data_IF_729042769447
#
_entry.id   IF_729042769447
#
_cell.length_a   1.000
_cell.length_b   1.000
_cell.length_c   1.000
_cell.angle_alpha   90.00
_cell.angle_beta   90.00
_cell.angle_gamma   90.00
#
_symmetry.space_group_name_H-M   'P 1'
#
loop_
_entity.id
_entity.type
_entity.pdbx_description
1 polymer ?
#
# COMPACT_ATOMS: atom_id res chain seq x y z
N UNK A 1 -19.41 -7.14 74.73
CA UNK A 1 -19.14 -8.87 74.97
C UNK A 1 -17.82 -9.07 73.51
N UNK A 2 -16.86 -9.43 74.76
CA UNK A 2 -15.80 -10.25 74.77
C UNK A 2 -15.82 -11.31 73.54
N UNK A 3 -14.24 -11.78 73.13
CA UNK A 3 -13.02 -11.49 73.92
C UNK A 3 -12.34 -11.75 72.91
N UNK A 4 -10.83 -11.16 72.52
CA UNK A 4 -9.53 -11.57 72.29
C UNK A 4 -9.64 -13.23 72.17
N UNK A 5 -8.34 -13.87 71.74
CA UNK A 5 -6.95 -14.12 72.08
C UNK A 5 -6.17 -14.68 71.39
N UNK A 6 -4.82 -13.92 71.81
CA UNK A 6 -3.60 -13.92 70.96
C UNK A 6 -2.98 -15.13 71.41
N UNK A 7 -2.50 -16.21 70.14
CA UNK A 7 -0.81 -16.47 70.55
C UNK A 7 0.06 -16.52 69.95
N UNK A 8 1.16 -16.81 69.95
CA UNK A 8 2.64 -16.70 69.28
C UNK A 8 3.70 -17.38 69.82
N UNK A 9 4.03 -18.46 69.09
CA UNK A 9 5.69 -18.55 68.91
C UNK A 9 6.27 -19.22 67.62
N UNK A 10 7.26 -18.85 67.55
CA UNK A 10 8.61 -18.53 67.03
C UNK A 10 9.55 -20.23 67.05
N UNK A 11 10.14 -19.50 66.09
CA UNK A 11 11.67 -20.23 65.60
C UNK A 11 11.59 -21.71 65.37
N UNK A 12 12.67 -21.92 64.15
CA UNK A 12 14.05 -21.98 64.19
C UNK A 12 14.13 -22.28 62.81
N UNK A 13 14.98 -21.78 61.87
CA UNK A 13 16.62 -22.26 61.60
C UNK A 13 16.52 -23.36 60.73
N UNK A 14 16.87 -23.01 59.19
CA UNK A 14 17.56 -24.87 59.04
C UNK A 14 17.89 -24.36 56.79
N UNK A 15 19.10 -24.19 56.81
CA UNK A 15 19.60 -23.89 55.78
C UNK A 15 19.69 -24.92 54.69
N UNK A 16 19.14 -25.18 53.52
CA UNK A 16 19.53 -25.83 52.29
C UNK A 16 19.25 -25.22 50.89
N UNK A 17 20.48 -25.19 50.68
CA UNK A 17 20.45 -24.47 48.95
C UNK A 17 19.90 -25.45 47.78
N UNK A 18 19.28 -24.96 47.33
CA UNK A 18 18.95 -25.30 45.74
C UNK A 18 18.32 -24.97 44.86
N UNK A 19 19.56 -24.69 43.72
CA UNK A 19 18.91 -23.81 42.76
C UNK A 19 17.84 -24.28 42.16
N UNK A 20 17.02 -23.60 41.57
CA UNK A 20 15.79 -23.44 41.04
C UNK A 20 15.79 -22.61 39.79
N UNK A 21 16.21 -22.45 38.74
CA UNK A 21 16.43 -21.32 38.01
C UNK A 21 14.70 -21.64 37.41
N UNK A 22 13.98 -20.26 37.80
CA UNK A 22 12.66 -19.59 37.12
C UNK A 22 13.40 -18.92 36.14
N UNK A 23 13.05 -19.67 35.26
CA UNK A 23 12.46 -18.78 33.43
C UNK A 23 11.51 -17.82 33.96
N UNK A 24 12.02 -16.53 33.80
CA UNK A 24 10.75 -15.64 33.86
C UNK A 24 11.33 -15.04 32.30
N UNK A 25 9.43 -15.49 31.76
CA UNK A 25 9.24 -14.72 30.61
C UNK A 25 9.37 -13.05 30.56
N UNK A 26 10.43 -12.54 30.80
CA UNK A 26 10.49 -11.18 30.07
C UNK A 26 9.99 -10.68 28.80
N UNK A 27 8.45 -10.70 28.69
CA UNK A 27 8.06 -9.49 27.48
C UNK A 27 9.65 -8.68 27.08
N UNK A 28 10.34 -8.98 26.05
CA UNK A 28 11.15 -7.92 25.54
C UNK A 28 10.46 -7.10 24.42
N UNK A 29 10.14 -6.18 25.13
CA UNK A 29 9.19 -5.01 23.97
C UNK A 29 10.52 -4.44 23.44
N UNK A 30 11.44 -5.67 22.16
CA UNK A 30 12.48 -5.33 21.24
C UNK A 30 11.79 -4.17 20.30
N UNK A 31 12.77 -3.06 20.67
CA UNK A 31 12.30 -1.93 19.60
C UNK A 31 12.74 -2.28 18.30
N UNK A 32 11.77 -2.17 17.44
CA UNK A 32 11.61 -3.05 15.92
C UNK A 32 12.52 -1.58 15.10
N UNK A 33 13.56 -1.37 14.71
CA UNK A 33 13.89 -0.46 13.95
C UNK A 33 13.93 -1.12 12.74
N UNK A 34 12.85 -0.86 11.82
CA UNK A 34 12.85 -1.24 10.34
C UNK A 34 14.04 -0.66 9.66
N UNK A 35 14.70 -1.88 9.58
CA UNK A 35 15.75 -1.96 7.93
C UNK A 35 14.92 -1.30 6.78
N UNK A 36 14.68 0.04 6.44
CA UNK A 36 14.49 0.33 5.55
C UNK A 36 15.39 -0.09 4.08
N UNK A 37 15.43 -0.93 4.09
CA UNK A 37 16.01 -1.06 2.16
C UNK A 37 14.85 -1.11 1.13
N UNK A 38 14.62 0.28 0.36
CA UNK A 38 13.71 0.21 -0.55
C UNK A 38 14.02 -0.53 -1.65
N UNK A 39 13.14 -1.51 -1.73
CA UNK A 39 13.18 -2.08 -2.72
C UNK A 39 12.51 -2.13 -3.83
N UNK A 40 12.89 -0.99 -4.81
CA UNK A 40 12.42 -1.01 -6.53
C UNK A 40 12.45 -3.01 -6.91
N UNK A 41 11.84 -3.45 -7.45
CA UNK A 41 11.28 -4.35 -7.78
C UNK A 41 11.96 -4.80 -8.73
N UNK A 42 12.46 -3.99 -9.05
CA UNK A 42 14.05 -3.42 -10.56
C UNK A 42 15.17 -3.40 -10.18
N UNK A 43 15.97 -3.40 -9.74
CA UNK A 43 17.13 -2.64 -8.88
C UNK A 43 18.62 -4.04 -9.36
N UNK A 44 18.35 -4.75 -9.06
CA UNK A 44 19.14 -5.82 -9.69
C UNK A 44 19.22 -6.10 -11.37
N UNK A 45 18.70 -5.98 -11.92
CA UNK A 45 18.65 -6.07 -13.50
C UNK A 45 19.45 -5.08 -14.33
N UNK A 46 19.95 -3.75 -13.31
CA UNK A 46 20.21 -2.62 -14.33
C UNK A 46 21.81 -2.53 -14.57
N UNK A 47 22.54 -3.09 -13.72
CA UNK A 47 24.03 -2.93 -13.63
C UNK A 47 24.20 -3.85 -14.46
N UNK A 48 23.61 -5.63 -14.55
CA UNK A 48 23.33 -6.70 -15.80
C UNK A 48 23.06 -5.89 -16.92
N UNK A 49 22.29 -5.30 -17.06
CA UNK A 49 21.95 -4.86 -18.44
C UNK A 49 22.85 -3.70 -19.31
N UNK A 50 23.28 -3.24 -18.29
CA UNK A 50 24.58 -2.47 -18.89
C UNK A 50 25.45 -3.01 -19.42
N UNK A 51 26.12 -3.54 -18.66
CA UNK A 51 27.08 -4.95 -18.48
C UNK A 51 26.99 -5.66 -20.14
N UNK A 52 25.59 -6.02 -20.46
CA UNK A 52 25.04 -7.11 -21.46
C UNK A 52 25.45 -5.92 -22.63
N UNK A 53 24.96 -4.59 -22.76
CA UNK A 53 24.85 -3.69 -24.34
C UNK A 53 26.64 -3.37 -24.23
N UNK A 54 27.32 -2.98 -23.35
CA UNK A 54 28.55 -2.62 -23.80
C UNK A 54 29.76 -4.33 -24.49
N UNK A 55 29.01 -5.25 -23.41
CA UNK A 55 29.81 -6.27 -24.06
C UNK A 55 29.30 -6.36 -25.73
N UNK A 56 28.11 -6.40 -26.46
CA UNK A 56 28.15 -6.27 -27.05
C UNK A 56 28.34 -5.49 -28.04
N UNK A 57 28.50 -4.33 -27.69
CA UNK A 57 29.01 -3.65 -28.38
C UNK A 57 30.71 -3.64 -28.62
N UNK A 58 31.39 -4.01 -27.96
CA UNK A 58 32.42 -4.63 -27.69
C UNK A 58 32.74 -5.94 -29.09
N UNK A 59 31.94 -6.74 -28.88
CA UNK A 59 31.68 -8.11 -29.60
C UNK A 59 31.28 -7.33 -31.32
N UNK A 60 30.51 -6.47 -31.11
CA UNK A 60 30.24 -6.16 -32.93
C UNK A 60 31.19 -5.14 -33.08
N UNK A 61 32.12 -4.28 -32.60
CA UNK A 61 33.37 -3.68 -32.64
C UNK A 61 34.48 -5.16 -33.51
N UNK A 62 34.89 -5.91 -32.72
CA UNK A 62 35.58 -7.03 -32.71
C UNK A 62 35.16 -8.14 -34.29
N UNK A 63 33.81 -8.29 -33.82
CA UNK A 63 33.29 -8.94 -35.21
C UNK A 63 33.28 -8.43 -36.62
N UNK A 64 33.25 -7.18 -36.49
CA UNK A 64 33.33 -6.01 -37.67
C UNK A 64 34.48 -6.00 -38.41
N UNK A 65 36.00 -6.05 -37.15
CA UNK A 65 37.00 -5.91 -37.45
C UNK A 65 37.86 -7.06 -38.18
N UNK A 66 36.86 -8.53 -37.86
CA UNK A 66 37.42 -9.89 -38.14
C UNK A 66 36.33 -10.05 -39.96
N UNK A 67 35.73 -9.46 -39.96
CA UNK A 67 35.22 -9.59 -41.86
C UNK A 67 35.78 -8.54 -42.60
N UNK A 68 36.54 -7.23 -41.97
CA UNK A 68 36.65 -6.58 -42.80
C UNK A 68 36.33 -5.17 -42.97
N UNK A 69 36.93 -4.07 -43.74
CA UNK A 69 36.78 -2.83 -43.43
C UNK A 69 35.37 -2.20 -43.82
N UNK A 70 35.04 -3.16 -44.64
CA UNK A 70 33.34 -2.64 -45.01
C UNK A 70 32.28 -3.24 -44.32
N UNK A 71 32.38 -4.26 -43.13
CA UNK A 71 31.73 -4.26 -41.91
C UNK A 71 32.05 -3.56 -41.12
N UNK A 72 33.47 -2.85 -40.48
CA UNK A 72 33.72 -2.07 -39.32
C UNK A 72 32.94 -0.91 -39.72
N UNK A 73 32.69 -0.21 -40.30
CA UNK A 73 31.25 1.21 -40.33
C UNK A 73 30.58 0.96 -39.84
N UNK A 74 29.29 0.14 -40.42
CA UNK A 74 28.59 -0.23 -39.36
C UNK A 74 28.19 -0.84 -38.26
N UNK A 75 29.38 -1.62 -37.89
CA UNK A 75 29.78 -2.45 -36.72
C UNK A 75 29.73 -1.45 -35.94
N UNK A 76 31.16 -0.07 -36.20
CA UNK A 76 31.37 0.56 -34.96
C UNK A 76 29.84 1.68 -35.40
N UNK A 77 29.18 1.74 -36.15
CA UNK A 77 28.30 2.66 -35.79
C UNK A 77 26.99 1.86 -34.66
N UNK A 78 26.66 1.12 -35.52
CA UNK A 78 25.86 -0.33 -33.99
C UNK A 78 26.41 0.31 -32.37
N UNK A 79 27.82 -0.15 -32.37
CA UNK A 79 28.42 -0.13 -31.33
C UNK A 79 28.22 1.33 -30.45
N UNK A 80 28.24 2.44 -31.24
CA UNK A 80 27.84 3.42 -31.11
C UNK A 80 26.77 3.57 -30.31
N UNK A 81 25.81 3.19 -30.95
CA UNK A 81 24.44 3.18 -30.73
C UNK A 81 24.00 2.26 -29.43
N UNK A 82 24.75 1.76 -28.79
CA UNK A 82 24.59 0.68 -28.11
C UNK A 82 24.88 1.32 -27.01
N UNK A 83 26.64 1.82 -26.85
CA UNK A 83 26.90 2.59 -25.93
C UNK A 83 26.39 3.89 -25.18
N UNK A 84 25.28 4.78 -26.33
CA UNK A 84 24.34 5.70 -26.16
C UNK A 84 23.40 5.33 -25.49
N UNK A 85 22.96 4.14 -25.59
CA UNK A 85 21.94 3.82 -25.13
C UNK A 85 22.22 3.01 -23.48
N UNK A 86 23.50 2.65 -23.57
CA UNK A 86 24.02 2.33 -21.79
C UNK A 86 24.26 3.10 -20.99
N UNK A 87 24.90 4.34 -21.86
CA UNK A 87 25.47 5.81 -20.99
C UNK A 87 24.40 6.81 -20.65
N UNK A 88 23.85 7.20 -21.42
CA UNK A 88 22.95 8.34 -22.00
C UNK A 88 21.68 8.20 -20.56
N UNK A 89 21.39 9.00 -19.91
CA UNK A 89 20.33 8.99 -18.80
C UNK A 89 19.33 10.37 -19.01
N UNK A 90 18.07 9.55 -19.29
CA UNK A 90 16.81 10.82 -19.16
C UNK A 90 16.21 10.32 -18.20
N UNK A 91 16.44 12.15 -17.20
CA UNK A 91 15.79 12.64 -15.92
C UNK A 91 16.00 11.34 -14.68
N UNK A 92 17.22 10.87 -14.76
CA UNK A 92 17.84 9.50 -13.97
C UNK A 92 17.91 8.52 -14.22
N UNK A 93 17.14 7.48 -15.10
CA UNK A 93 16.45 6.33 -15.91
C UNK A 93 17.37 6.61 -17.17
N UNK A 94 17.66 4.90 -17.48
CA UNK A 94 18.35 4.43 -18.58
C UNK A 94 17.43 4.65 -19.75
N UNK A 95 17.90 4.61 -20.82
CA UNK A 95 16.99 4.74 -21.81
C UNK A 95 16.55 3.48 -22.31
N UNK A 96 16.89 2.19 -22.08
CA UNK A 96 16.57 0.89 -22.20
C UNK A 96 14.92 1.22 -21.53
N UNK A 97 15.19 1.78 -20.23
CA UNK A 97 14.13 1.52 -19.40
C UNK A 97 13.17 2.91 -19.99
N UNK A 98 13.43 4.01 -20.13
CA UNK A 98 12.58 4.70 -20.59
C UNK A 98 12.02 4.49 -22.01
N UNK A 99 12.28 3.80 -22.74
CA UNK A 99 11.46 3.27 -23.85
C UNK A 99 10.76 2.13 -23.47
N UNK A 100 11.28 1.16 -22.44
CA UNK A 100 9.94 0.11 -21.59
C UNK A 100 9.26 0.86 -21.13
N UNK A 101 9.41 2.06 -20.16
CA UNK A 101 8.06 2.35 -20.21
C UNK A 101 7.07 2.65 -20.58
N UNK A 102 7.66 3.65 -22.14
CA UNK A 102 6.68 4.43 -22.91
C UNK A 102 6.56 3.12 -23.85
N UNK A 103 6.79 2.21 -23.77
CA UNK A 103 5.83 1.44 -24.74
C UNK A 103 5.11 0.10 -23.71
N UNK A 104 4.66 -0.12 -22.75
CA UNK A 104 4.39 -0.44 -21.79
C UNK A 104 3.24 0.26 -21.16
N UNK A 105 3.42 1.83 -21.31
CA UNK A 105 2.31 2.67 -21.24
C UNK A 105 1.80 2.45 -22.83
N UNK A 106 2.02 2.59 -23.95
CA UNK A 106 1.14 2.34 -25.05
C UNK A 106 0.34 0.97 -25.16
N UNK A 107 0.82 0.15 -24.74
CA UNK A 107 0.47 -1.28 -24.71
C UNK A 107 -0.81 -1.15 -23.31
N UNK A 108 -0.50 -0.90 -22.50
CA UNK A 108 -1.49 -0.77 -21.32
C UNK A 108 -2.94 0.42 -22.29
N UNK A 109 -2.58 1.18 -22.74
CA UNK A 109 -3.26 2.41 -23.48
C UNK A 109 -4.47 1.66 -24.45
N UNK A 110 -3.63 0.50 -25.52
CA UNK A 110 -4.24 -0.15 -26.21
C UNK A 110 -5.06 -1.14 -25.78
N UNK A 111 -4.79 -2.00 -24.52
CA UNK A 111 -5.36 -3.00 -24.13
C UNK A 111 -6.53 -2.68 -23.38
N UNK A 112 -6.66 -1.14 -22.93
CA UNK A 112 -7.61 -0.50 -22.44
C UNK A 112 -8.32 -0.06 -23.31
N UNK A 113 -8.24 0.27 -24.71
CA UNK A 113 -9.38 0.62 -25.58
C UNK A 113 -9.95 -0.67 -26.30
N UNK A 114 -9.82 -1.86 -26.37
CA UNK A 114 -9.50 -3.14 -26.59
C UNK A 114 -10.57 -3.83 -25.68
N UNK A 115 -10.50 -3.53 -24.13
CA UNK A 115 -11.03 -4.46 -23.18
C UNK A 115 -12.09 -3.49 -22.42
N UNK A 116 -13.28 -4.46 -23.01
CA UNK A 116 -14.93 -3.45 -22.03
C UNK A 116 -14.92 -3.85 -20.77
N UNK A 117 -15.67 -3.21 -19.92
CA UNK A 117 -15.34 -3.65 -18.95
C UNK A 117 -16.46 -4.87 -18.86
N UNK A 118 -16.20 -5.70 -17.82
CA UNK A 118 -17.09 -7.17 -17.47
C UNK A 118 -18.53 -6.75 -17.35
N UNK A 119 -19.92 -7.38 -18.40
CA UNK A 119 -21.02 -7.00 -17.49
C UNK A 119 -21.17 -7.46 -16.02
N UNK A 120 -21.81 -6.88 -15.53
CA UNK A 120 -22.72 -7.09 -14.08
C UNK A 120 -21.44 -6.66 -12.88
N UNK A 121 -20.11 -6.26 -13.69
CA UNK A 121 -19.08 -5.34 -12.61
C UNK A 121 -19.75 -4.49 -11.55
N UNK A 122 -20.11 -4.04 -10.34
CA UNK A 122 -20.02 -3.33 -9.34
C UNK A 122 -19.81 -2.24 -9.79
N UNK A 123 -21.00 -0.89 -9.89
CA UNK A 123 -19.92 0.69 -10.24
C UNK A 123 -18.69 1.21 -9.45
N UNK A 124 -19.28 0.64 -8.15
CA UNK A 124 -17.81 1.34 -7.30
C UNK A 124 -16.96 0.29 -7.67
N UNK A 125 -16.62 -1.08 -7.92
CA UNK A 125 -15.55 -1.94 -8.50
C UNK A 125 -14.76 -1.26 -9.81
N UNK A 126 -15.93 -0.57 -10.55
CA UNK A 126 -15.54 -0.62 -11.82
C UNK A 126 -13.98 -0.12 -12.09
N UNK A 127 -13.67 1.12 -11.55
CA UNK A 127 -12.52 1.67 -12.04
C UNK A 127 -11.21 1.07 -11.97
N UNK A 128 -11.51 -0.17 -10.56
CA UNK A 128 -10.53 -1.17 -10.57
C UNK A 128 -10.17 -1.95 -11.46
N UNK A 129 -11.47 -2.92 -12.02
CA UNK A 129 -11.76 -3.63 -12.88
C UNK A 129 -11.24 -3.16 -13.84
N UNK A 130 -11.37 -1.50 -14.26
CA UNK A 130 -10.56 -0.97 -15.62
C UNK A 130 -9.30 -1.21 -15.75
N UNK A 131 -8.88 -0.80 -14.52
CA UNK A 131 -7.15 -1.09 -14.76
C UNK A 131 -6.78 -2.35 -14.43
N UNK A 132 -7.35 -3.58 -13.79
CA UNK A 132 -7.47 -5.11 -13.57
C UNK A 132 -8.38 -5.66 -13.95
N UNK A 133 -8.95 -6.11 -15.27
CA UNK A 133 -10.05 -6.57 -16.09
C UNK A 133 -10.33 -7.93 -15.09
N UNK A 134 -9.31 -8.73 -14.24
CA UNK A 134 -9.60 -10.24 -13.97
C UNK A 134 -10.11 -9.73 -12.22
N UNK A 135 -9.98 -8.64 -11.92
CA UNK A 135 -10.72 -8.65 -10.63
C UNK A 135 -12.00 -8.69 -9.81
N UNK A 136 -12.37 -9.67 -9.19
CA UNK A 136 -13.54 -10.08 -9.06
C UNK A 136 -13.28 -10.04 -7.69
N UNK A 137 -15.01 -9.90 -6.89
CA UNK A 137 -15.08 -9.99 -5.67
C UNK A 137 -15.85 -10.61 -5.32
N UNK A 138 -15.14 -11.39 -4.01
CA UNK A 138 -16.12 -12.75 -2.83
C UNK A 138 -16.06 -12.89 -1.88
N UNK A 139 -17.76 -12.98 -1.99
CA UNK A 139 -18.12 -13.20 -0.31
C UNK A 139 -18.24 -14.58 0.40
N UNK A 140 -17.45 -14.51 1.66
CA UNK A 140 -17.06 -15.99 2.22
C UNK A 140 -17.57 -15.48 3.76
N UNK A 141 -18.55 -17.28 3.57
CA UNK A 141 -19.51 -17.42 4.54
C UNK A 141 -19.44 -18.04 5.90
N UNK A 142 -18.70 -18.12 7.05
CA UNK A 142 -18.01 -19.10 8.04
C UNK A 142 -19.47 -20.07 8.24
N UNK A 143 -19.22 -21.44 7.96
CA UNK A 143 -20.01 -22.33 8.00
C UNK A 143 -21.25 -21.87 7.82
N UNK A 144 -22.36 -22.60 8.24
CA UNK A 144 -23.87 -22.33 8.26
C UNK A 144 -24.31 -21.49 9.41
N UNK A 145 -23.87 -20.65 10.09
CA UNK A 145 -24.29 -19.96 10.60
C UNK A 145 -24.06 -18.71 10.21
N UNK A 146 -25.46 -18.07 9.46
CA UNK A 146 -26.31 -17.06 8.67
C UNK A 146 -26.43 -15.45 9.42
N UNK A 147 -26.39 -15.71 10.72
CA UNK A 147 -26.08 -14.41 11.59
C UNK A 147 -23.85 -13.87 11.78
N UNK A 148 -23.57 -14.70 11.10
CA UNK A 148 -21.91 -14.06 10.77
C UNK A 148 -21.99 -13.16 9.91
N UNK A 149 -21.15 -12.07 9.88
CA UNK A 149 -21.00 -11.39 9.20
C UNK A 149 -20.18 -11.74 7.76
N UNK A 150 -20.58 -11.96 6.70
CA UNK A 150 -19.82 -12.20 5.41
C UNK A 150 -18.16 -11.72 5.33
N UNK A 151 -17.55 -12.08 5.02
CA UNK A 151 -15.94 -11.35 5.18
C UNK A 151 -15.93 -11.16 3.35
N UNK A 152 -15.87 -10.05 3.01
CA UNK A 152 -15.39 -9.80 1.28
C UNK A 152 -14.28 -9.79 1.28
N UNK A 153 -13.73 -10.40 0.11
CA UNK A 153 -12.09 -10.48 -0.45
C UNK A 153 -12.67 -10.26 -1.96
N UNK A 154 -11.10 -9.53 -2.54
CA UNK A 154 -10.81 -9.49 -3.82
C UNK A 154 -10.03 -10.19 -4.43
N UNK A 155 -9.98 -10.77 -5.79
CA UNK A 155 -8.50 -11.36 -6.01
C UNK A 155 -8.79 -11.13 -7.89
N UNK A 156 -7.62 -11.61 -8.63
CA UNK A 156 -7.63 -11.84 -9.76
C UNK A 156 -7.52 -13.65 -10.40
N UNK A 157 -7.61 -14.56 -9.49
CA UNK A 157 -7.50 -15.27 -9.81
C UNK A 157 -6.04 -15.90 -9.48
N UNK A 158 -4.78 -15.64 -9.08
CA UNK A 158 -4.07 -15.76 -8.46
C UNK A 158 -3.45 -15.03 -7.31
N UNK A 159 -4.42 -14.18 -6.50
CA UNK A 159 -4.01 -14.05 -5.44
C UNK A 159 -5.75 -13.50 -4.61
N UNK A 160 -5.85 -13.62 -3.43
CA UNK A 160 -7.10 -12.89 -2.42
C UNK A 160 -6.52 -12.05 -1.58
N UNK A 161 -7.23 -11.15 -1.80
CA UNK A 161 -7.32 -9.72 -0.77
C UNK A 161 -8.39 -9.84 0.61
N UNK A 162 -8.09 -10.15 1.83
CA UNK A 162 -9.14 -9.08 2.72
C UNK A 162 -8.62 -8.07 3.01
N UNK A 163 -9.68 -7.23 3.27
CA UNK A 163 -9.54 -5.74 3.82
C UNK A 163 -10.12 -5.67 5.24
N UNK A 164 -9.35 -4.44 6.23
CA UNK A 164 -9.71 -4.41 7.58
C UNK A 164 -9.96 -2.67 7.47
N UNK A 165 -10.93 -2.49 7.75
CA UNK A 165 -10.56 -0.83 8.22
C UNK A 165 -10.57 -0.61 9.99
N UNK A 166 -9.44 0.11 10.01
CA UNK A 166 -9.28 0.57 11.31
C UNK A 166 -9.66 2.12 11.77
N UNK A 167 -10.25 1.63 13.01
CA UNK A 167 -11.16 3.09 13.72
C UNK A 167 -10.14 3.46 15.17
N UNK A 168 -10.00 4.15 15.53
CA UNK A 168 -9.59 4.67 16.36
C UNK A 168 -10.86 5.00 17.12
N UNK A 169 -10.25 4.41 18.61
CA UNK A 169 -11.79 4.21 19.39
C UNK A 169 -11.56 5.29 20.33
N UNK A 170 -11.31 6.41 19.32
CA UNK A 170 -12.06 8.19 19.64
C UNK A 170 -12.70 8.59 20.17
N UNK A 171 -13.52 8.72 21.20
CA UNK A 171 -14.84 9.99 21.74
C UNK A 171 -14.82 10.96 21.25
N UNK A 172 -15.69 11.53 20.24
CA UNK A 172 -15.52 12.73 19.59
C UNK A 172 -15.13 14.38 20.46
N UNK A 173 -14.90 13.54 21.37
CA UNK A 173 -14.28 14.72 22.46
C UNK A 173 -12.82 15.11 23.17
N UNK A 174 -12.47 13.36 22.73
CA UNK A 174 -11.05 13.65 23.38
C UNK A 174 -9.82 14.09 22.31
N UNK A 175 -9.56 14.69 23.00
CA UNK A 175 -8.28 15.58 22.46
C UNK A 175 -6.35 14.65 22.28
N UNK A 176 -6.82 13.60 22.72
CA UNK A 176 -5.90 12.29 22.68
C UNK A 176 -5.71 11.54 21.22
N UNK A 177 -6.35 11.71 20.18
CA UNK A 177 -6.71 11.52 19.09
C UNK A 177 -5.54 10.77 18.18
N UNK A 178 -4.14 11.59 18.62
CA UNK A 178 -2.54 11.31 18.22
C UNK A 178 -1.81 10.49 18.74
N UNK A 179 -2.27 10.28 20.01
CA UNK A 179 -1.22 9.17 20.82
C UNK A 179 -0.87 7.47 20.74
N UNK A 180 -1.69 7.02 20.40
CA UNK A 180 -1.37 5.49 19.53
C UNK A 180 -1.79 5.60 18.35
N UNK A 181 -0.52 5.36 17.69
CA UNK A 181 -0.12 4.77 16.16
C UNK A 181 -0.11 3.37 15.95
N UNK A 182 -0.73 3.44 14.65
CA UNK A 182 -1.23 2.07 14.42
C UNK A 182 0.22 0.87 14.75
N UNK A 183 0.15 0.06 15.17
CA UNK A 183 1.83 -0.44 15.15
C UNK A 183 1.92 -1.92 14.34
N UNK A 184 2.63 -1.12 13.47
CA UNK A 184 3.40 -1.90 12.30
C UNK A 184 3.91 -3.09 12.27
N UNK A 185 4.01 -3.41 13.77
CA UNK A 185 4.65 -4.65 14.11
C UNK A 185 3.73 -5.36 14.22
N UNK A 186 2.09 -5.37 14.39
CA UNK A 186 1.43 -6.50 14.58
C UNK A 186 1.00 -6.97 12.90
N UNK A 187 1.09 -5.77 12.42
CA UNK A 187 0.95 -5.97 11.05
C UNK A 187 1.70 -6.78 10.23
N UNK A 188 3.01 -6.63 10.44
CA UNK A 188 4.26 -7.47 9.90
C UNK A 188 3.94 -8.93 10.52
N UNK A 189 3.86 -8.75 11.60
CA UNK A 189 3.53 -10.66 12.36
C UNK A 189 2.45 -11.28 11.47
N UNK A 190 1.43 -10.51 11.25
CA UNK A 190 0.35 -11.30 10.28
C UNK A 190 0.47 -11.78 9.15
N UNK A 191 2.30 -11.78 8.86
CA UNK A 191 2.73 -11.92 7.63
C UNK A 191 2.76 -13.78 7.44
N UNK A 192 3.24 -14.19 8.59
CA UNK A 192 3.00 -15.75 9.50
C UNK A 192 2.74 -15.88 10.18
N UNK A 193 1.40 -16.88 10.10
CA UNK A 193 0.53 -17.17 11.29
C UNK A 193 0.11 -18.01 11.00
N UNK A 194 -0.22 -19.25 11.88
CA UNK A 194 -0.16 -20.75 12.06
C UNK A 194 -0.48 -21.41 10.83
N UNK A 195 1.21 -21.02 10.08
CA UNK A 195 1.67 -21.91 8.76
C UNK A 195 0.90 -20.80 7.25
N UNK A 196 0.29 -20.05 7.68
CA UNK A 196 -0.50 -19.31 6.51
C UNK A 196 0.84 -17.75 6.26
N UNK A 197 0.99 -17.50 4.91
CA UNK A 197 2.27 -17.31 4.70
C UNK A 197 1.54 -16.40 3.32
N UNK A 198 0.92 -14.88 3.71
CA UNK A 198 0.72 -13.65 3.24
C UNK A 198 1.92 -13.69 2.25
N UNK A 199 1.84 -13.12 1.17
CA UNK A 199 2.13 -12.47 -0.08
C UNK A 199 2.47 -11.03 0.58
N UNK A 200 1.77 -10.22 1.03
CA UNK A 200 1.93 -9.05 2.02
C UNK A 200 0.71 -8.50 2.71
N UNK A 201 1.43 -7.81 3.51
CA UNK A 201 0.30 -7.27 4.10
C UNK A 201 0.60 -5.28 3.69
N UNK A 202 -0.31 -4.30 2.69
CA UNK A 202 -0.30 -3.14 3.22
C UNK A 202 -1.58 -2.65 3.69
N UNK A 203 -0.77 -1.48 4.18
CA UNK A 203 -1.60 -0.27 5.19
C UNK A 203 -1.78 1.01 4.18
N UNK A 204 -3.40 1.56 4.09
CA UNK A 204 -3.52 2.60 3.21
C UNK A 204 -4.25 3.30 4.05
N UNK A 205 -3.67 4.78 3.92
CA UNK A 205 -4.31 5.93 4.54
C UNK A 205 -4.79 6.60 3.73
N UNK A 206 -5.84 6.77 4.06
CA UNK A 206 -6.71 7.72 2.93
C UNK A 206 -7.26 8.90 3.51
N UNK A 207 -6.94 10.43 3.19
CA UNK A 207 -7.37 11.62 3.67
C UNK A 207 -7.49 12.35 2.71
N UNK A 208 -8.97 13.73 3.37
CA UNK A 208 -9.22 14.80 2.61
C UNK A 208 -9.11 15.12 3.83
N UNK A 209 -8.63 16.93 3.13
CA UNK A 209 -8.57 17.81 4.05
C UNK A 209 -9.87 18.56 4.40
N UNK A 210 -9.62 19.13 5.51
CA UNK A 210 -10.62 20.14 6.04
C UNK A 210 -10.28 21.45 5.89
N UNK A 211 -11.21 22.40 5.42
CA UNK A 211 -12.62 22.51 5.20
C UNK A 211 -12.40 21.85 3.49
N UNK A 212 -13.29 21.36 3.10
CA UNK A 212 -13.49 20.87 1.52
C UNK A 212 -12.41 21.44 0.78
N UNK A 213 -12.08 21.91 -0.17
CA UNK A 213 -11.75 22.72 -1.02
C UNK A 213 -12.24 23.91 -2.03
N UNK A 214 -13.75 22.67 -2.28
CA UNK A 214 -14.64 23.56 -3.17
C UNK A 214 -15.76 24.61 -2.25
N UNK A 215 -15.81 24.18 -1.12
CA UNK A 215 -16.59 25.15 -0.31
C UNK A 215 -16.31 26.57 -0.82
N UNK A 216 -16.91 27.54 -0.54
CA UNK A 216 -17.23 28.91 -0.42
C UNK A 216 -15.76 29.24 0.91
N UNK A 217 -15.32 29.73 0.51
CA UNK A 217 -14.35 30.48 2.20
C UNK A 217 -15.56 30.76 3.41
N UNK A 218 -16.62 31.80 2.48
CA UNK A 218 -17.72 32.58 3.40
C UNK A 218 -18.42 31.49 4.01
N UNK A 219 -18.57 30.12 3.75
CA UNK A 219 -19.48 29.17 4.35
C UNK A 219 -19.52 29.26 5.70
N UNK A 220 -20.66 28.96 6.66
CA UNK A 220 -20.55 28.79 7.77
C UNK A 220 -19.57 27.69 8.16
N UNK A 221 -19.64 26.16 7.41
CA UNK A 221 -18.52 25.04 7.76
C UNK A 221 -17.71 25.62 7.26
N UNK A 222 -17.08 26.09 6.62
CA UNK A 222 -15.16 26.75 6.59
C UNK A 222 -14.95 27.99 8.02
N UNK A 223 -15.54 28.62 8.07
CA UNK A 223 -15.51 29.64 9.30
C UNK A 223 -15.86 28.69 10.92
N UNK A 224 -16.85 27.83 10.52
CA UNK A 224 -16.58 26.81 11.57
C UNK A 224 -15.48 25.54 11.99
N UNK A 225 -14.82 25.32 10.77
CA UNK A 225 -14.31 24.12 10.87
C UNK A 225 -12.61 24.57 11.16
N UNK A 226 -12.48 25.56 10.61
CA UNK A 226 -11.02 26.58 10.26
C UNK A 226 -10.00 26.49 11.78
N UNK A 227 -11.23 27.28 12.57
CA UNK A 227 -10.11 27.52 14.18
C UNK A 227 -10.12 25.65 14.47
N UNK A 228 -11.17 25.08 14.40
CA UNK A 228 -10.66 23.70 15.03
C UNK A 228 -9.59 22.82 14.30
N UNK A 229 -9.89 22.85 12.96
CA UNK A 229 -8.36 22.72 11.89
C UNK A 229 -6.76 23.19 12.52
N UNK A 230 -6.89 24.47 12.66
CA UNK A 230 -5.60 25.38 13.15
C UNK A 230 -5.41 24.63 14.31
N UNK A 231 -6.50 24.56 15.59
CA UNK A 231 -5.83 24.09 16.98
C UNK A 231 -5.32 22.33 16.48
N UNK A 232 -6.55 21.56 15.69
CA UNK A 232 -5.72 20.46 15.76
C UNK A 232 -5.04 19.78 14.49
N UNK A 233 -4.57 20.47 13.87
CA UNK A 233 -4.10 19.79 12.65
C UNK A 233 -5.03 18.96 11.82
N UNK A 234 -5.64 18.47 12.14
CA UNK A 234 -6.69 16.81 11.70
C UNK A 234 -7.54 17.23 10.68
N UNK A 235 -7.20 16.68 9.28
CA UNK A 235 -8.01 16.68 8.27
C UNK A 235 -9.46 16.40 8.16
N UNK A 236 -10.40 16.40 7.93
CA UNK A 236 -11.88 16.34 7.93
C UNK A 236 -12.02 15.04 7.60
N UNK A 237 -11.41 14.04 7.33
CA UNK A 237 -11.36 12.40 7.08
C UNK A 237 -10.30 11.45 6.90
N UNK A 238 -10.07 11.02 7.71
CA UNK A 238 -8.67 10.30 7.55
C UNK A 238 -9.46 8.41 8.02
N UNK A 239 -8.97 7.75 7.04
CA UNK A 239 -9.48 6.35 6.89
C UNK A 239 -8.77 6.03 6.64
N UNK A 240 -7.89 4.69 7.50
CA UNK A 240 -7.26 3.57 7.63
C UNK A 240 -7.83 2.04 7.31
N UNK A 241 -7.26 1.52 5.79
CA UNK A 241 -7.26 0.30 5.70
C UNK A 241 -5.64 -0.64 5.79
N UNK A 242 -6.32 -2.00 6.35
CA UNK A 242 -5.11 -3.20 6.38
C UNK A 242 -5.66 -3.68 5.05
N UNK A 243 -5.20 -4.45 4.02
CA UNK A 243 -4.95 -4.99 3.21
C UNK A 243 -4.06 -6.53 3.02
N UNK A 244 -4.42 -7.81 3.41
CA UNK A 244 -3.90 -8.80 3.76
C UNK A 244 -4.10 -9.45 2.54
N UNK A 245 -2.78 -9.45 1.57
CA UNK A 245 -2.87 -10.76 0.37
C UNK A 245 -2.64 -11.67 0.71
N UNK A 246 -2.79 -12.77 0.35
CA UNK A 246 -2.91 -14.07 0.17
C UNK A 246 -2.62 -14.61 -1.50
N UNK A 247 -1.33 -15.14 -1.01
CA UNK A 247 -1.23 -15.98 -2.66
C UNK A 247 -0.88 -17.91 -2.57
N UNK A 248 -1.99 -18.39 -2.84
CA UNK A 248 -2.31 -19.57 -2.37
C UNK A 248 -1.12 -20.78 -2.11
N UNK A 249 -0.58 -20.59 -3.49
CA UNK A 249 0.85 -21.03 -3.77
C UNK A 249 2.21 -21.11 -2.87
N UNK A 250 2.25 -20.17 -1.94
CA UNK A 250 3.03 -19.96 -0.96
C UNK A 250 2.86 -20.78 0.15
N UNK A 251 1.53 -21.19 0.79
CA UNK A 251 1.40 -21.69 1.43
C UNK A 251 0.00 -23.06 1.35
N UNK A 252 0.71 -24.14 0.18
CA UNK A 252 -0.35 -24.97 -0.57
C UNK A 252 -0.89 -25.91 0.50
N UNK A 253 0.01 -26.30 1.60
CA UNK A 253 -0.44 -27.26 2.71
C UNK A 253 -1.19 -27.01 3.91
N UNK A 254 -1.03 -25.22 3.76
CA UNK A 254 -2.33 -24.72 4.86
C UNK A 254 -3.73 -24.83 3.95
N UNK A 255 -3.61 -24.44 2.83
CA UNK A 255 -4.32 -24.48 1.93
C UNK A 255 -5.76 -25.49 1.49
N UNK A 256 -4.59 -26.73 1.45
CA UNK A 256 -4.98 -28.23 1.58
C UNK A 256 -5.76 -28.97 3.01
N UNK A 257 -4.98 -28.27 4.22
CA UNK A 257 -6.00 -28.52 5.53
C UNK A 257 -6.72 -28.31 5.75
N UNK A 258 -7.35 -26.75 4.69
CA UNK A 258 -8.41 -26.24 5.10
C UNK A 258 -9.53 -26.49 4.03
N UNK A 259 -9.42 -27.39 3.46
CA UNK A 259 -10.42 -27.56 2.25
C UNK A 259 -9.73 -27.64 0.88
N UNK A 260 -8.45 -27.10 0.25
CA UNK A 260 -8.14 -26.81 -0.90
C UNK A 260 -8.76 -25.48 -1.81
N UNK A 261 -8.09 -25.58 -2.27
CA UNK A 261 -8.50 -24.70 -4.04
C UNK A 261 -8.55 -23.12 -3.30
N UNK A 262 -10.17 -22.59 -3.75
CA UNK A 262 -10.65 -20.87 -3.38
C UNK A 262 -11.31 -21.25 -1.69
N UNK A 263 -11.82 -22.73 -1.85
CA UNK A 263 -12.44 -22.25 -0.48
C UNK A 263 -11.54 -22.48 0.89
N UNK A 264 -10.26 -22.98 0.67
CA UNK A 264 -9.08 -23.20 1.99
C UNK A 264 -8.40 -22.00 1.87
N UNK A 265 -8.11 -21.34 0.24
CA UNK A 265 -7.53 -19.77 0.36
C UNK A 265 -8.47 -19.00 1.19
N UNK A 266 -9.69 -18.63 0.97
CA UNK A 266 -10.90 -18.06 2.01
C UNK A 266 -10.52 -17.93 2.82
N UNK A 267 -10.48 -19.53 3.64
CA UNK A 267 -10.86 -20.28 4.92
C UNK A 267 -9.01 -19.51 5.86
N UNK A 268 -8.43 -19.34 5.04
CA UNK A 268 -6.60 -19.05 5.40
C UNK A 268 -7.01 -17.79 5.59
N UNK A 269 -7.31 -16.73 4.71
CA UNK A 269 -7.27 -15.06 4.67
C UNK A 269 -7.84 -14.91 5.81
N UNK A 270 -9.41 -15.24 6.04
CA UNK A 270 -10.21 -14.88 6.63
C UNK A 270 -9.81 -15.03 7.68
N UNK A 271 -9.35 -16.58 8.14
CA UNK A 271 -8.49 -16.68 9.74
C UNK A 271 -7.26 -15.42 10.36
N UNK A 272 -6.41 -14.99 9.09
CA UNK A 272 -5.88 -14.06 8.87
C UNK A 272 -6.01 -13.04 9.36
N UNK A 273 -6.98 -12.86 8.84
CA UNK A 273 -8.16 -10.94 9.15
C UNK A 273 -8.19 -11.04 10.24
N UNK A 274 -8.83 -12.41 10.81
CA UNK A 274 -9.65 -12.23 11.97
C UNK A 274 -8.31 -12.21 13.35
N UNK A 275 -7.49 -12.60 13.16
CA UNK A 275 -6.05 -13.13 13.82
C UNK A 275 -5.72 -11.32 14.00
N UNK A 276 -5.76 -10.91 13.19
CA UNK A 276 -5.12 -9.30 13.04
C UNK A 276 -5.98 -8.21 14.40
N UNK A 277 -7.56 -9.07 13.26
CA UNK A 277 -8.42 -7.78 14.36
C UNK A 277 -8.43 -8.10 15.79
N UNK A 278 -8.49 -8.92 15.94
CA UNK A 278 -8.49 -9.68 17.59
C UNK A 278 -7.19 -8.81 18.20
N UNK A 279 -5.77 -9.03 17.87
CA UNK A 279 -4.52 -8.62 18.11
C UNK A 279 -4.50 -6.95 17.99
N UNK A 280 -5.26 -6.20 16.94
CA UNK A 280 -5.47 -4.61 17.05
C UNK A 280 -6.69 -4.17 18.02
N UNK A 281 -7.40 -5.13 18.19
CA UNK A 281 -8.39 -4.94 19.93
C UNK A 281 -7.95 -5.09 20.99
N UNK A 282 -6.73 -5.84 20.98
CA UNK A 282 -6.20 -6.12 22.31
C UNK A 282 -4.45 -4.39 22.45
N UNK A 283 -4.66 -4.13 21.38
CA UNK A 283 -3.70 -3.01 20.94
C UNK A 283 -4.95 -1.74 21.69
N UNK A 284 -6.02 -2.20 21.54
CA UNK A 284 -7.21 -0.79 21.60
C UNK A 284 -7.73 0.14 20.32
N UNK A 285 -7.12 -0.58 19.47
CA UNK A 285 -8.09 0.04 17.98
C UNK A 285 -8.64 -0.82 17.22
N UNK A 286 -9.70 -0.63 17.07
CA UNK A 286 -11.12 -1.10 16.62
C UNK A 286 -10.62 -1.86 15.04
N UNK A 287 -10.71 -2.97 14.59
CA UNK A 287 -10.82 -3.78 13.57
C UNK A 287 -11.50 -4.71 12.95
N UNK A 288 -12.58 -3.90 11.69
CA UNK A 288 -13.55 -4.42 11.58
C UNK A 288 -13.40 -4.86 9.60
N UNK A 289 -13.36 -6.48 9.77
CA UNK A 289 -12.80 -6.98 8.50
C UNK A 289 -14.24 -6.66 7.72
N UNK A 290 -13.82 -6.29 6.41
CA UNK A 290 -15.05 -5.39 5.51
C UNK A 290 -15.76 -6.99 4.86
N UNK A 291 -17.10 -6.16 5.16
CA UNK A 291 -18.34 -7.32 3.64
C UNK A 291 -18.00 -7.19 2.18
N UNK A 292 -17.87 -7.82 1.64
CA UNK A 292 -17.91 -7.73 -0.11
C UNK A 292 -18.68 -5.99 -0.42
N UNK A 293 -19.90 -5.57 -0.11
CA UNK A 293 -20.37 -4.16 0.11
C UNK A 293 -18.97 -3.08 0.58
N UNK A 294 -18.85 -3.21 0.89
CA UNK A 294 -18.03 -2.52 2.27
C UNK A 294 -16.46 -2.42 1.18
N UNK A 295 -15.78 -3.22 1.14
CA UNK A 295 -15.05 -3.74 1.01
C UNK A 295 -14.70 -3.28 -1.02
N UNK A 296 -15.63 -2.85 -1.64
CA UNK A 296 -16.27 -2.39 -3.04
C UNK A 296 -16.48 -0.91 -2.59
N UNK A 297 -16.67 -0.16 -1.66
CA UNK A 297 -16.92 0.96 -1.31
C UNK A 297 -15.55 1.54 -0.69
N UNK A 298 -14.95 0.54 -0.22
CA UNK A 298 -13.30 1.14 -0.09
C UNK A 298 -12.59 1.33 -0.96
N UNK A 299 -12.97 0.59 -2.16
CA UNK A 299 -11.88 0.91 -3.30
C UNK A 299 -12.62 1.78 -3.56
N UNK A 300 -13.76 1.79 -4.13
CA UNK A 300 -14.05 3.36 -4.57
C UNK A 300 -13.69 4.45 -3.99
N UNK A 301 -13.84 4.46 -2.89
CA UNK A 301 -13.47 5.99 -1.79
C UNK A 301 -11.73 5.88 -2.21
N UNK A 302 -10.97 4.51 -2.02
CA UNK A 302 -9.54 5.32 -2.00
C UNK A 302 -9.40 5.12 -3.66
N UNK A 303 -9.78 4.78 -4.70
CA UNK A 303 -9.98 5.77 -5.96
C UNK A 303 -10.24 6.68 -6.29
N UNK A 304 -10.89 7.26 -5.16
CA UNK A 304 -11.84 8.81 -5.58
C UNK A 304 -12.84 8.65 -6.32
N UNK A 305 -13.32 8.04 -6.44
CA UNK A 305 -14.43 7.91 -8.06
C UNK A 305 -15.37 8.90 -7.24
N UNK A 306 -16.24 9.16 -8.48
CA UNK A 306 -17.13 10.36 -8.42
C UNK A 306 -18.87 8.95 -7.59
N UNK A 307 -19.10 9.95 -6.93
CA UNK A 307 -19.98 9.04 -6.29
C UNK A 307 -21.58 9.85 -7.65
N UNK A 308 -21.91 10.55 -7.80
CA UNK A 308 -22.70 10.69 -8.65
C UNK A 308 -22.27 10.38 -9.63
N UNK A 309 -21.10 10.06 -10.76
CA UNK A 309 -21.10 8.70 -11.52
C UNK A 309 -21.01 7.56 -11.66
N UNK A 310 -20.69 7.51 -10.13
CA UNK A 310 -20.83 5.31 -9.78
C UNK A 310 -22.54 5.38 -9.99
N UNK A 311 -22.98 6.06 -8.76
CA UNK A 311 -24.72 6.17 -9.05
C UNK A 311 -25.11 5.95 -10.85
N UNK A 312 -25.19 6.62 -10.88
CA UNK A 312 -25.30 6.60 -12.67
C UNK A 312 -24.70 5.71 -13.62
N UNK A 313 -24.06 5.21 -13.29
CA UNK A 313 -23.13 3.82 -13.91
C UNK A 313 -24.09 2.67 -13.86
N UNK A 314 -24.44 2.56 -12.38
CA UNK A 314 -25.00 1.55 -12.10
C UNK A 314 -26.18 1.83 -12.91
N UNK A 315 -27.16 2.36 -13.29
CA UNK A 315 -28.24 2.80 -13.90
C UNK A 315 -27.81 2.53 -15.47
N UNK A 316 -27.00 2.74 -15.92
CA UNK A 316 -27.02 2.22 -17.18
C UNK A 316 -26.59 0.73 -17.53
N UNK A 317 -27.06 0.45 -18.55
CA UNK A 317 -26.97 -0.85 -19.52
C UNK A 317 -25.48 -1.09 -20.29
N UNK A 318 -25.26 0.13 -20.57
CA UNK A 318 -23.83 -0.21 -21.22
C UNK A 318 -22.87 0.78 -20.40
N UNK A 319 -21.68 0.62 -19.66
CA UNK A 319 -20.45 1.01 -18.77
C UNK A 319 -19.95 1.66 -19.59
N UNK A 320 -19.55 2.93 -19.90
CA UNK A 320 -18.76 3.50 -20.39
C UNK A 320 -17.18 3.77 -19.53
N UNK A 321 -16.30 3.52 -20.36
CA UNK A 321 -14.74 3.40 -19.47
C UNK A 321 -14.52 4.91 -18.99
N UNK A 322 -14.54 5.00 -17.63
CA UNK A 322 -14.04 5.80 -16.47
C UNK A 322 -13.07 6.36 -16.06
N UNK A 323 -11.93 5.36 -16.41
CA UNK A 323 -10.40 5.89 -16.19
C UNK A 323 -9.30 5.76 -17.13
N UNK A 324 -8.61 6.71 -17.09
CA UNK A 324 -7.60 7.03 -18.35
C UNK A 324 -6.30 7.40 -18.13
N UNK A 325 -5.12 6.50 -18.35
CA UNK A 325 -4.30 6.89 -17.76
C UNK A 325 -2.91 7.94 -18.81
N UNK A 326 -2.73 8.77 -18.81
CA UNK A 326 -1.68 9.72 -18.97
C UNK A 326 -0.33 8.92 -18.78
N UNK A 327 0.89 10.09 -19.46
CA UNK A 327 2.46 9.95 -18.94
C UNK A 327 2.64 10.14 -17.22
N UNK A 328 1.77 11.23 -17.31
CA UNK A 328 2.14 12.20 -15.95
C UNK A 328 0.68 11.99 -15.22
N UNK A 329 -0.13 11.70 -15.46
CA UNK A 329 -1.21 11.22 -13.89
C UNK A 329 -2.59 10.26 -14.95
N UNK A 330 -3.04 9.63 -14.12
CA UNK A 330 -4.71 8.65 -13.87
C UNK A 330 -5.34 10.05 -13.71
N UNK A 331 -6.90 9.44 -14.83
CA UNK A 331 -8.30 9.88 -14.44
C UNK A 331 -9.33 9.17 -14.07
N UNK A 332 -9.94 9.70 -13.15
CA UNK A 332 -10.72 8.65 -12.64
C UNK A 332 -12.00 9.80 -12.88
N UNK A 333 -13.21 9.34 -14.00
CA UNK A 333 -14.90 10.44 -13.86
C UNK A 333 -13.91 11.73 -14.06
N UNK A 334 -14.06 13.13 -13.22
CA UNK A 334 -13.57 14.18 -13.77
C UNK A 334 -12.87 14.40 -12.42
N UNK A 335 -11.98 13.38 -11.99
CA UNK A 335 -10.49 13.60 -10.66
C UNK A 335 -9.59 13.17 -11.44
N UNK A 336 -8.32 13.66 -10.92
CA UNK A 336 -7.10 13.68 -11.89
C UNK A 336 -6.03 13.16 -10.65
N UNK A 337 -5.42 12.12 -10.79
CA UNK A 337 -4.55 11.73 -9.88
C UNK A 337 -2.87 11.99 -10.24
N UNK A 338 -2.04 11.72 -9.61
CA UNK A 338 -0.51 11.67 -9.66
C UNK A 338 -0.11 10.87 -8.11
N UNK A 339 0.74 9.56 -8.76
CA UNK A 339 1.34 8.53 -8.08
C UNK A 339 2.92 9.09 -7.80
N UNK A 340 2.87 8.75 -6.54
CA UNK A 340 4.44 9.08 -6.08
C UNK A 340 5.21 7.58 -5.93
N UNK A 341 6.53 7.25 -6.08
CA UNK A 341 6.88 5.95 -4.78
C UNK A 341 8.04 6.81 -4.11
N UNK A 342 8.08 6.48 -2.75
CA UNK A 342 9.15 6.58 -2.03
C UNK A 342 10.36 5.88 -2.25
N UNK A 343 11.62 6.72 -2.73
CA UNK A 343 12.74 5.92 -3.42
C UNK A 343 13.89 6.12 -2.12
N UNK A 344 13.38 6.76 -0.85
CA UNK A 344 14.49 7.17 0.13
C UNK A 344 13.03 7.48 1.24
N UNK A 345 13.64 7.39 2.56
CA UNK A 345 13.17 6.99 3.54
C UNK A 345 13.73 8.13 4.20
N UNK A 346 13.20 8.90 5.16
CA UNK A 346 14.22 9.68 6.18
C UNK A 346 14.40 8.55 7.06
N UNK A 347 15.16 8.88 8.30
CA UNK A 347 15.82 8.53 9.43
C UNK A 347 14.55 8.09 9.77
N UNK A 348 13.97 6.92 10.56
CA UNK A 348 12.32 6.90 12.01
C UNK A 348 13.36 5.91 12.22
N UNK A 349 12.96 6.26 14.04
CA UNK A 349 12.99 5.48 14.92
C UNK A 349 13.34 6.48 16.06
N UNK A 350 13.68 6.27 17.34
CA UNK A 350 13.70 6.66 18.47
C UNK A 350 14.95 8.04 18.13
N UNK A 351 15.69 8.33 17.48
CA UNK A 351 16.25 9.71 16.84
C UNK A 351 16.06 10.04 15.87
N UNK A 352 14.74 10.21 15.58
CA UNK A 352 14.00 11.06 13.93
C UNK A 352 12.61 10.63 14.24
N UNK A 353 11.78 11.05 13.39
CA UNK A 353 10.29 11.24 13.20
C UNK A 353 9.48 9.88 12.96
N UNK A 354 8.57 9.64 13.92
CA UNK A 354 7.84 8.29 13.79
C UNK A 354 7.46 8.79 12.49
N UNK A 355 6.80 7.09 12.00
CA UNK A 355 6.41 7.03 10.69
C UNK A 355 4.94 7.73 10.41
N UNK A 356 4.30 7.17 11.74
CA UNK A 356 3.08 7.98 11.78
C UNK A 356 3.01 10.14 11.38
N UNK A 357 4.14 10.51 12.07
CA UNK A 357 4.46 11.77 11.86
C UNK A 357 4.72 12.02 10.43
N UNK A 358 5.43 11.50 9.78
CA UNK A 358 5.79 11.47 8.30
C UNK A 358 4.66 11.30 7.26
N UNK A 359 4.17 10.26 7.56
CA UNK A 359 2.56 10.22 7.14
C UNK A 359 1.53 11.60 7.35
N UNK A 360 1.53 11.76 8.42
CA UNK A 360 0.38 12.83 9.04
C UNK A 360 1.08 14.18 8.31
N UNK A 361 2.49 14.13 8.36
CA UNK A 361 3.30 15.45 6.93
C UNK A 361 2.87 15.44 5.74
N UNK A 362 2.37 14.13 4.94
CA UNK A 362 2.99 14.37 3.67
C UNK A 362 1.19 14.00 3.09
N UNK A 363 0.54 13.32 4.25
CA UNK A 363 -0.83 13.68 3.78
C UNK A 363 -1.60 14.34 4.36
N UNK A 364 -0.83 15.95 4.64
CA UNK A 364 -1.43 17.20 5.17
C UNK A 364 -1.40 18.15 3.90
N UNK A 365 -1.21 18.01 2.85
CA UNK A 365 -0.86 18.75 1.65
C UNK A 365 -2.71 19.10 1.19
N UNK A 366 -2.44 20.35 0.97
CA UNK A 366 -3.98 20.63 0.31
C UNK A 366 -3.92 20.20 -1.04
N UNK A 367 -5.12 19.09 -1.01
CA UNK A 367 -5.31 18.57 -2.33
C UNK A 367 -6.86 18.17 -2.36
N UNK A 368 -7.58 17.44 -3.23
CA UNK A 368 -8.63 17.13 -2.95
C UNK A 368 -8.76 15.61 -2.02
N UNK A 369 -7.77 14.84 -2.45
CA UNK A 369 -7.66 13.82 -1.37
C UNK A 369 -6.23 13.67 -1.67
N UNK A 370 -5.03 12.56 -0.18
CA UNK A 370 -4.23 11.68 -0.55
C UNK A 370 -4.41 10.67 -0.16
N UNK A 371 -3.43 10.07 -0.50
CA UNK A 371 -3.62 8.39 -0.31
C UNK A 371 -2.15 8.32 -0.59
N UNK A 372 -1.54 7.81 1.20
CA UNK A 372 -1.03 6.61 1.41
C UNK A 372 -0.57 5.45 2.10
N UNK A 373 0.18 4.64 0.79
CA UNK A 373 0.37 3.18 0.89
C UNK A 373 1.44 3.13 1.56
N UNK A 374 1.39 2.00 2.38
CA UNK A 374 3.22 1.15 3.13
C UNK A 374 2.55 0.14 2.55
N UNK A 375 3.62 -0.95 1.93
CA UNK A 375 3.19 -2.24 1.56
C UNK A 375 4.49 -3.31 2.14
N UNK A 376 3.80 -3.84 3.11
CA UNK A 376 5.17 -5.05 3.79
C UNK A 376 5.10 -6.36 3.14
N UNK A 377 6.23 -6.66 2.24
CA UNK A 377 6.01 -8.21 1.98
C UNK A 377 7.40 -8.79 2.35
N UNK A 378 7.60 -10.16 2.32
CA UNK A 378 8.51 -11.56 2.57
C UNK A 378 10.09 -10.69 1.98
N UNK A 379 10.31 -10.71 2.46
CA UNK A 379 12.52 -10.61 1.74
C UNK A 379 13.15 -11.93 1.93
N UNK A 380 14.19 -11.60 0.96
CA UNK A 380 14.60 -12.98 0.37
C UNK A 380 15.51 -13.45 2.03
N UNK A 381 15.81 -13.10 3.10
CA UNK A 381 16.37 -13.32 4.18
C UNK A 381 15.59 -12.95 5.42
N UNK A 382 14.32 -13.41 5.56
CA UNK A 382 13.62 -13.00 6.78
C UNK A 382 13.17 -12.13 6.65
N UNK A 383 13.66 -11.02 5.89
CA UNK A 383 13.63 -9.61 6.47
C UNK A 383 12.08 -9.05 5.28
N UNK A 384 11.63 -7.58 6.02
CA UNK A 384 10.59 -7.30 5.52
C UNK A 384 11.08 -6.15 4.64
N UNK A 385 10.24 -6.74 3.54
CA UNK A 385 10.28 -5.68 2.38
C UNK A 385 9.40 -4.31 2.95
N UNK A 386 9.82 -2.98 2.65
CA UNK A 386 8.87 -2.07 3.14
C UNK A 386 8.81 -1.33 1.54
N UNK A 387 7.27 -0.72 0.63
CA UNK A 387 7.54 -0.01 -0.19
C UNK A 387 6.73 0.81 -0.04
N UNK A 388 6.92 2.18 -0.05
CA UNK A 388 5.77 3.12 -0.18
C UNK A 388 5.36 3.96 -1.49
N UNK A 389 4.32 3.88 -1.22
CA UNK A 389 3.52 4.99 -2.59
C UNK A 389 2.56 6.03 -2.36
N UNK A 390 2.39 7.35 -2.45
CA UNK A 390 1.59 8.32 -2.19
C UNK A 390 1.13 8.83 -3.64
N UNK A 391 -0.41 8.88 -3.59
CA UNK A 391 -1.10 9.68 -4.34
C UNK A 391 -1.44 10.87 -3.86
N UNK A 392 -1.37 11.79 -4.99
CA UNK A 392 -2.27 13.18 -5.16
C UNK A 392 -3.37 13.07 -5.73
N UNK A 393 -4.81 14.02 -5.62
CA UNK A 393 -5.84 13.51 -6.14
C UNK A 393 -6.01 15.17 -6.38
N UNK A 394 -6.69 15.77 -7.45
CA UNK A 394 -7.10 16.96 -7.80
C UNK A 394 -7.93 16.97 -9.09
N UNK A 395 -9.26 17.99 -8.85
CA UNK A 395 -10.35 18.19 -9.87
C UNK A 395 -9.72 18.65 -11.36
N UNK A 396 -8.81 19.55 -11.19
CA UNK A 396 -8.11 19.94 -12.41
C UNK A 396 -6.57 19.65 -12.46
N UNK A 397 -6.27 20.23 -13.59
CA UNK A 397 -4.74 20.29 -13.95
C UNK A 397 -3.80 20.77 -12.91
N UNK A 398 -4.17 21.99 -12.95
CA UNK A 398 -3.79 23.12 -12.14
C UNK A 398 -3.51 22.83 -10.53
N UNK A 399 -4.94 22.51 -9.78
CA UNK A 399 -5.12 22.19 -8.89
C UNK A 399 -4.14 20.87 -8.56
N UNK A 400 -4.00 20.08 -9.18
CA UNK A 400 -3.03 19.24 -9.24
C UNK A 400 -1.73 19.15 -8.98
N UNK A 401 -1.25 20.58 -10.33
CA UNK A 401 0.06 20.65 -10.06
C UNK A 401 0.23 21.46 -8.97
N UNK A 402 -0.62 22.54 -8.38
CA UNK A 402 0.11 23.23 -7.31
C UNK A 402 -0.18 22.24 -5.90
N UNK A 403 -0.73 21.24 -5.95
CA UNK A 403 -0.44 19.74 -4.70
C UNK A 403 0.75 19.08 -4.79
N UNK A 404 1.33 19.07 -6.25
CA UNK A 404 2.22 18.26 -6.26
C UNK A 404 3.57 19.16 -5.65
N UNK A 405 3.47 20.67 -5.48
CA UNK A 405 4.33 21.35 -5.54
C UNK A 405 4.74 21.82 -4.06
N UNK A 406 3.33 21.22 -3.23
CA UNK A 406 3.17 21.18 -1.96
C UNK A 406 3.93 20.17 -1.19
N UNK A 407 3.54 19.09 -1.95
CA UNK A 407 3.77 17.70 -1.55
C UNK A 407 5.14 17.39 -1.47
N UNK A 408 5.64 17.50 -2.90
CA UNK A 408 7.34 18.08 -2.76
C UNK A 408 8.01 18.70 -2.24
N UNK A 409 7.79 19.85 -1.60
CA UNK A 409 8.16 20.67 -0.49
C UNK A 409 7.97 20.10 0.64
N UNK A 410 6.82 19.63 0.72
CA UNK A 410 6.61 18.66 2.25
C UNK A 410 8.08 17.52 2.67
N UNK A 411 7.82 16.90 1.34
CA UNK A 411 8.79 15.87 1.70
C UNK A 411 10.44 16.25 1.32
N UNK A 412 10.66 17.18 0.68
CA UNK A 412 12.12 17.91 1.23
C UNK A 412 11.93 18.42 2.26
N UNK A 413 11.13 18.79 3.03
CA UNK A 413 11.35 19.24 4.61
C UNK A 413 11.63 17.89 5.75
N UNK A 414 10.51 16.74 5.27
CA UNK A 414 10.81 15.74 6.28
C UNK A 414 11.94 14.83 5.70
N UNK A 415 12.46 15.36 4.43
CA UNK A 415 13.96 14.14 4.30
C UNK A 415 13.88 13.02 3.25
N UNK A 416 12.02 12.86 2.69
CA UNK A 416 11.89 12.01 2.03
C UNK A 416 12.30 11.86 0.38
N UNK A 417 12.56 10.92 -0.06
CA UNK A 417 12.88 11.28 -1.32
C UNK A 417 11.80 10.89 -2.17
N UNK A 418 10.92 11.49 -2.89
CA UNK A 418 9.74 11.07 -3.98
C UNK A 418 10.20 10.63 -5.54
N UNK A 419 9.54 9.78 -5.70
CA UNK A 419 9.81 9.73 -7.49
C UNK A 419 8.86 9.69 -8.08
N UNK A 420 8.08 10.74 -8.79
CA UNK A 420 6.73 10.60 -9.68
C UNK A 420 7.10 9.48 -10.38
N UNK A 421 6.08 8.39 -10.64
CA UNK A 421 5.26 7.40 -11.64
C UNK A 421 5.37 7.82 -13.08
N UNK A 422 5.87 8.44 -13.76
CA UNK A 422 5.72 9.17 -14.81
C UNK A 422 5.24 7.65 -16.11
N UNK A 423 4.61 7.89 -16.76
CA UNK A 423 4.05 6.66 -17.66
C UNK A 423 4.27 5.10 -17.38
N UNK A 424 3.61 5.37 -15.15
CA UNK A 424 3.64 4.10 -14.58
C UNK A 424 2.32 4.43 -13.31
N UNK A 425 1.82 5.43 -13.92
CA UNK A 425 0.45 6.00 -13.07
C UNK A 425 -0.51 4.38 -12.90
N UNK A 426 -0.79 4.00 -13.74
CA UNK A 426 -1.38 3.15 -13.29
C UNK A 426 -1.17 2.31 -12.64
N UNK A 427 0.28 1.26 -12.93
CA UNK A 427 0.49 0.50 -11.21
C UNK A 427 0.88 1.16 -10.43
N UNK A 428 1.02 2.55 -10.04
CA UNK A 428 0.54 3.18 -9.20
C UNK A 428 -0.27 3.39 -8.05
N UNK A 429 -1.32 3.88 -9.05
CA UNK A 429 -2.77 3.57 -8.42
C UNK A 429 -2.89 2.43 -7.84
N UNK A 430 -2.86 1.32 -8.66
CA UNK A 430 -3.00 0.02 -7.80
C UNK A 430 -2.47 -0.26 -6.83
N UNK A 431 -1.26 -0.09 -6.92
CA UNK A 431 -0.37 -0.05 -5.55
C UNK A 431 -1.15 1.08 -4.32
N UNK A 432 -1.82 2.14 -4.50
CA UNK A 432 -2.31 2.71 -3.36
C UNK A 432 -3.86 2.28 -3.28
N UNK A 433 -4.14 1.58 -4.30
CA UNK A 433 -5.89 0.33 -3.54
C UNK A 433 -5.47 -0.45 -2.30
N UNK A 434 -6.45 -0.48 -1.87
CA UNK A 434 -6.59 -1.38 -0.68
C UNK A 434 -6.72 -3.05 -1.59
N UNK A 435 -5.39 -3.39 -1.71
CA UNK A 435 -5.19 -4.39 -3.12
C UNK A 435 -4.30 -5.70 -2.07
N UNK A 436 -3.73 -4.91 -1.40
CA UNK A 436 -2.52 -5.64 -0.68
C UNK A 436 -1.31 -5.05 -1.28
N UNK A 437 -1.21 -4.14 -2.32
CA UNK A 437 0.13 -3.49 -2.72
C UNK A 437 0.35 -3.69 -4.57
N UNK A 438 1.44 -3.36 -4.83
CA UNK A 438 1.93 -3.39 -5.98
C UNK A 438 2.29 -5.11 -6.24
N UNK A 439 2.91 -5.89 -7.58
CA UNK A 439 3.16 -7.17 -8.10
C UNK A 439 4.85 -6.87 -8.39
#
# INVERSE_FOLDING_TARGET
MASATRNRSRSQSGSGSTSGSASGSGSASGSFSPHLKSRSGRGGSFTTQRLVLLELAAALVVSGWLVGPMALVPAIALAALLVVLAVVRRRGRSLPEWLGTLLALRARNRRAASTPVPPGTDAGLAPAVECDPNLRTYSYHRGDDRDQRPVGMVGDGDFLTAVLQVESDAGALRAERGRRPLPVGLVRDTLDVDGIRLESAQIVVHTQPAPALHLPQQSVVVSNYAPLQAQTGSPAVRITWIALKLDPELCPEAVAARGGGLIGAQKCLARSAEHLSSRLSGAGLRANVLSEEELTAAIATSACANPMVTAQAGRSEAPQRRTEESSRSWRCDNRRHTTYWVRRWPQLGDSGASLAQLVAGLTAVPALATTFSLTLARGERQDVALTGHLRITGRSNQELTDARRELEQAARQARTGLARLDREQLPGVLATLPLGGAR
#
